data_IF_603815729153
#
_entry.id   IF_603815729153
#
_cell.length_a   1.000
_cell.length_b   1.000
_cell.length_c   1.000
_cell.angle_alpha   90.00
_cell.angle_beta   90.00
_cell.angle_gamma   90.00
#
_symmetry.space_group_name_H-M   'P 1'
#
loop_
_entity.id
_entity.type
_entity.pdbx_description
1 polymer ?
#
# COMPACT_ATOMS: atom_id res chain seq x y z
N UNK A 1 -38.35 -11.02 41.35
CA UNK A 1 -38.07 -10.83 40.11
C UNK A 1 -36.48 -11.46 40.64
N UNK A 2 -36.43 -12.67 39.54
CA UNK A 2 -35.12 -13.54 39.75
C UNK A 2 -34.02 -12.98 38.57
N UNK A 3 -32.72 -12.58 39.34
CA UNK A 3 -31.72 -11.99 38.43
C UNK A 3 -31.34 -13.29 38.14
N UNK A 4 -31.63 -13.74 36.69
CA UNK A 4 -30.93 -15.11 35.63
C UNK A 4 -28.82 -15.27 35.80
N UNK A 5 -28.59 -15.39 36.85
CA UNK A 5 -27.49 -15.40 36.70
C UNK A 5 -26.93 -16.57 36.28
N UNK A 6 -27.02 -17.33 35.69
CA UNK A 6 -26.55 -18.31 34.66
C UNK A 6 -26.19 -17.95 32.82
N UNK A 7 -26.07 -16.29 32.75
CA UNK A 7 -25.76 -16.24 32.06
C UNK A 7 -23.94 -16.43 31.49
N UNK A 8 -24.03 -17.22 30.91
CA UNK A 8 -22.28 -17.90 30.54
C UNK A 8 -21.53 -16.25 29.67
N UNK A 9 -20.98 -15.57 30.85
CA UNK A 9 -20.37 -14.68 30.28
C UNK A 9 -18.92 -15.36 29.39
N UNK A 10 -19.09 -15.77 28.00
CA UNK A 10 -17.89 -16.17 27.44
C UNK A 10 -16.71 -15.02 27.43
N UNK A 11 -15.13 -16.02 28.33
CA UNK A 11 -14.02 -15.10 27.94
C UNK A 11 -14.00 -14.49 26.95
N UNK A 12 -13.61 -12.97 26.56
CA UNK A 12 -12.87 -12.72 25.62
C UNK A 12 -11.84 -13.66 24.94
N UNK A 13 -12.19 -14.17 23.01
CA UNK A 13 -11.22 -14.64 22.51
C UNK A 13 -10.17 -13.92 22.07
N UNK A 14 -9.34 -14.69 22.61
CA UNK A 14 -7.43 -13.89 21.62
C UNK A 14 -7.78 -13.58 20.53
N UNK A 15 -8.66 -14.28 19.47
CA UNK A 15 -8.74 -14.11 18.35
C UNK A 15 -8.55 -12.77 17.41
N UNK A 16 -9.11 -11.70 18.58
CA UNK A 16 -9.51 -10.51 17.70
C UNK A 16 -8.01 -9.58 18.06
N UNK A 17 -7.53 -9.72 19.38
CA UNK A 17 -5.77 -9.35 19.21
C UNK A 17 -4.97 -9.75 17.96
N UNK A 18 -5.16 -10.93 17.55
CA UNK A 18 -4.24 -11.93 16.65
C UNK A 18 -4.83 -10.51 15.93
N UNK A 19 -5.89 -10.96 14.99
CA UNK A 19 -6.17 -10.35 14.05
C UNK A 19 -6.02 -9.09 13.30
N UNK A 20 -5.49 -7.77 14.61
CA UNK A 20 -5.32 -6.76 14.55
C UNK A 20 -3.61 -6.73 14.56
N UNK A 21 -2.92 -7.82 15.11
CA UNK A 21 -1.65 -8.22 14.87
C UNK A 21 -1.10 -7.99 13.80
N UNK A 22 -1.63 -8.94 13.27
CA UNK A 22 -1.74 -9.45 12.13
C UNK A 22 -1.46 -8.88 10.46
N UNK A 23 -2.79 -7.96 11.13
CA UNK A 23 -3.08 -6.25 10.01
C UNK A 23 -1.83 -5.29 10.25
N UNK A 24 -1.49 -5.69 11.43
CA UNK A 24 -0.41 -4.48 11.52
C UNK A 24 0.84 -5.08 10.56
N UNK A 25 0.93 -6.45 10.77
CA UNK A 25 2.06 -6.97 10.82
C UNK A 25 2.37 -6.75 9.09
N UNK A 26 1.36 -7.59 8.48
CA UNK A 26 1.23 -7.31 6.69
C UNK A 26 1.09 -5.99 6.21
N UNK A 27 0.61 -4.86 7.35
CA UNK A 27 0.74 -3.60 6.76
C UNK A 27 2.42 -3.37 6.78
N UNK A 28 3.11 -3.15 7.77
CA UNK A 28 4.51 -3.00 7.90
C UNK A 28 5.45 -3.63 7.09
N UNK A 29 5.27 -5.32 6.78
CA UNK A 29 5.75 -5.54 5.30
C UNK A 29 5.05 -5.06 4.16
N UNK A 30 3.98 -4.66 4.03
CA UNK A 30 3.77 -4.27 2.53
C UNK A 30 4.70 -2.38 2.74
N UNK A 31 4.43 -1.99 3.30
CA UNK A 31 5.20 -0.79 3.35
C UNK A 31 6.45 -0.71 2.61
N UNK A 32 7.51 -1.46 3.81
CA UNK A 32 8.82 -2.50 3.75
C UNK A 32 9.22 -2.57 2.39
N UNK A 33 8.36 -3.78 1.75
CA UNK A 33 8.33 -3.90 0.31
C UNK A 33 7.83 -2.56 -0.62
N UNK A 34 7.09 -2.27 -0.77
CA UNK A 34 6.89 -0.75 -1.58
C UNK A 34 7.64 0.22 -1.13
N UNK A 35 8.67 0.60 0.06
CA UNK A 35 9.74 1.14 -0.69
C UNK A 35 10.85 0.71 -1.40
N UNK A 36 11.28 -0.71 -0.78
CA UNK A 36 12.44 -1.80 -1.53
C UNK A 36 12.11 -1.17 -3.08
N UNK A 37 10.43 -1.86 -3.54
CA UNK A 37 10.23 -1.74 -4.99
C UNK A 37 10.38 -0.24 -5.55
N UNK A 38 10.06 0.97 -4.60
CA UNK A 38 10.34 1.83 -5.61
C UNK A 38 11.82 2.35 -5.77
N UNK A 39 12.65 2.13 -4.27
CA UNK A 39 14.22 1.91 -4.74
C UNK A 39 14.09 1.24 -6.03
N UNK A 40 13.85 0.26 -6.31
CA UNK A 40 14.59 -0.73 -7.13
C UNK A 40 13.74 0.04 -8.61
N UNK A 41 12.78 0.04 -8.81
CA UNK A 41 12.29 0.50 -9.88
C UNK A 41 12.72 2.57 -10.48
N UNK A 42 13.01 2.47 -9.25
CA UNK A 42 13.54 3.97 -9.08
C UNK A 42 15.10 4.07 -9.94
N UNK A 43 15.96 3.06 -9.38
CA UNK A 43 17.46 3.03 -9.79
C UNK A 43 17.83 3.45 -11.68
N UNK A 44 16.60 3.07 -12.25
CA UNK A 44 16.39 3.56 -13.59
C UNK A 44 17.06 4.91 -14.02
N UNK A 45 17.08 5.53 -13.10
CA UNK A 45 17.02 7.30 -13.08
C UNK A 45 18.44 7.47 -13.26
N UNK A 46 19.38 6.46 -12.14
CA UNK A 46 20.83 6.18 -12.80
C UNK A 46 21.51 5.68 -13.33
N UNK A 47 20.36 5.23 -14.18
CA UNK A 47 20.92 4.06 -15.53
C UNK A 47 20.01 3.14 -15.48
N UNK A 48 19.86 2.74 -17.04
CA UNK A 48 19.34 1.05 -16.91
C UNK A 48 20.15 -0.12 -16.49
N UNK A 49 21.39 -0.18 -16.74
CA UNK A 49 22.23 -0.96 -15.92
C UNK A 49 22.30 -0.99 -15.12
N UNK A 50 22.09 0.10 -14.09
CA UNK A 50 21.44 0.04 -12.66
C UNK A 50 20.35 -0.50 -12.49
N UNK A 51 19.46 -0.63 -12.66
CA UNK A 51 18.39 -1.38 -12.89
C UNK A 51 18.66 -2.74 -12.78
N UNK A 52 18.67 -2.81 -14.46
CA UNK A 52 19.45 -4.51 -14.41
C UNK A 52 20.22 -5.24 -13.74
N UNK A 53 21.36 -4.14 -13.12
CA UNK A 53 21.83 -5.89 -12.27
C UNK A 53 21.47 -5.73 -11.08
N UNK A 54 20.18 -4.74 -10.32
CA UNK A 54 19.29 -5.07 -9.16
C UNK A 54 18.03 -6.32 -9.52
N UNK A 55 17.57 -6.28 -11.13
CA UNK A 55 16.71 -7.35 -11.54
C UNK A 55 17.00 -8.39 -11.28
N UNK A 56 18.60 -8.17 -11.96
CA UNK A 56 19.44 -9.73 -12.51
C UNK A 56 19.68 -10.07 -10.88
N UNK A 57 19.91 -9.92 -9.61
CA UNK A 57 20.58 -10.22 -8.50
C UNK A 57 19.23 -10.73 -8.06
N UNK A 58 18.31 -9.90 -8.10
CA UNK A 58 16.58 -10.77 -7.71
C UNK A 58 16.10 -11.84 -8.37
N UNK A 59 16.56 -12.08 -9.66
CA UNK A 59 16.47 -13.16 -10.64
C UNK A 59 17.35 -14.48 -10.25
N UNK A 60 18.52 -14.14 -10.12
CA UNK A 60 19.88 -15.12 -9.77
C UNK A 60 19.80 -15.90 -8.44
N UNK A 61 18.72 -14.66 -7.49
CA UNK A 61 18.44 -15.62 -6.23
C UNK A 61 17.13 -16.03 -5.84
N UNK A 62 16.34 -15.77 -7.04
CA UNK A 62 15.47 -16.60 -7.53
C UNK A 62 13.92 -15.43 -6.62
N UNK A 63 15.15 -14.95 -5.78
CA UNK A 63 13.52 -13.65 -5.02
C UNK A 63 12.45 -13.37 -5.71
N UNK A 64 12.72 -13.06 -6.91
CA UNK A 64 11.36 -12.23 -7.96
C UNK A 64 10.42 -13.47 -8.09
N UNK A 65 10.81 -14.69 -8.06
CA UNK A 65 10.04 -15.88 -8.56
C UNK A 65 8.87 -16.40 -7.51
N UNK A 66 10.11 -16.42 -6.09
CA UNK A 66 9.18 -17.11 -4.82
C UNK A 66 8.71 -15.47 -4.02
N UNK A 67 9.49 -14.49 -4.21
CA UNK A 67 8.87 -13.32 -2.78
C UNK A 67 7.68 -12.66 -3.51
N UNK A 68 7.40 -13.11 -5.23
CA UNK A 68 6.30 -11.50 -6.09
C UNK A 68 5.09 -13.00 -5.45
N UNK A 69 5.41 -14.16 -5.37
CA UNK A 69 3.76 -14.97 -4.87
C UNK A 69 3.48 -14.73 -3.75
N UNK A 70 4.37 -14.91 -2.75
CA UNK A 70 4.22 -14.60 -1.17
C UNK A 70 3.56 -12.53 -0.83
N UNK A 71 4.73 -11.96 -1.51
CA UNK A 71 3.97 -10.82 -1.32
C UNK A 71 2.42 -10.61 -1.59
N UNK A 72 2.69 -11.24 -3.28
CA UNK A 72 0.82 -11.64 -3.48
C UNK A 72 -0.05 -11.99 -2.62
N UNK A 73 0.24 -12.99 -2.10
CA UNK A 73 -0.37 -13.49 -1.11
C UNK A 73 -0.55 -12.37 0.40
N UNK A 74 0.22 -12.12 0.82
CA UNK A 74 0.59 -10.79 1.99
C UNK A 74 -0.38 -9.64 1.46
N UNK A 75 -0.34 -9.36 0.61
CA UNK A 75 -1.56 -8.10 0.12
C UNK A 75 -2.31 -8.58 0.06
N UNK A 76 -3.14 -9.73 -0.85
CA UNK A 76 -4.98 -10.31 -0.27
C UNK A 76 -4.54 -10.74 0.91
N UNK A 77 -4.12 -11.42 1.91
CA UNK A 77 -4.32 -11.53 3.73
C UNK A 77 -4.49 -10.38 3.98
N UNK A 78 -3.92 -8.86 3.80
CA UNK A 78 -3.93 -7.56 4.30
C UNK A 78 -5.25 -7.40 4.06
N UNK A 79 -5.59 -7.19 2.77
CA UNK A 79 -6.74 -6.86 1.99
C UNK A 79 -8.00 -7.57 2.65
N UNK A 80 -8.05 -8.73 3.37
CA UNK A 80 -9.02 -9.96 4.10
C UNK A 80 -8.93 -8.85 5.52
N UNK A 81 -7.93 -9.23 6.16
CA UNK A 81 -7.93 -8.33 7.52
C UNK A 81 -8.83 -6.90 7.51
N UNK A 82 -8.02 -6.21 6.68
CA UNK A 82 -8.45 -4.83 6.28
C UNK A 82 -10.03 -4.54 6.28
N UNK A 83 -10.33 -5.19 5.18
CA UNK A 83 -12.13 -5.46 4.39
C UNK A 83 -12.89 -5.26 5.93
N UNK A 84 -12.84 -5.69 6.94
CA UNK A 84 -13.31 -6.12 7.99
C UNK A 84 -13.36 -4.68 8.86
N UNK A 85 -12.92 -4.07 8.34
CA UNK A 85 -12.98 -2.17 8.98
C UNK A 85 -13.64 -1.71 7.87
N UNK A 86 -14.06 -1.48 6.73
CA UNK A 86 -14.80 -1.01 5.54
C UNK A 86 -16.14 -1.11 5.38
N UNK A 87 -16.64 -0.29 5.27
CA UNK A 87 -18.38 -0.39 5.16
C UNK A 87 -18.38 -0.71 4.26
N UNK A 88 -19.03 -1.41 3.79
CA UNK A 88 -19.55 -2.48 2.78
C UNK A 88 -21.09 -1.88 2.18
N UNK A 89 -21.57 -1.97 3.13
CA UNK A 89 -23.08 -1.64 3.55
C UNK A 89 -23.62 0.15 3.31
N UNK A 90 -24.66 0.13 1.80
CA UNK A 90 -24.64 1.26 1.36
C UNK A 90 -25.39 2.40 2.77
N UNK A 91 -25.72 2.31 3.74
CA UNK A 91 -26.32 2.92 4.97
C UNK A 91 -25.06 3.47 5.64
N UNK A 92 -24.41 2.59 5.80
CA UNK A 92 -22.92 2.88 6.56
C UNK A 92 -21.75 3.67 6.01
N UNK A 93 -21.83 3.46 4.71
CA UNK A 93 -21.07 4.19 3.80
C UNK A 93 -21.99 5.90 3.95
N UNK A 94 -22.95 6.39 3.38
CA UNK A 94 -23.81 7.51 4.00
C UNK A 94 -23.28 7.74 5.14
N UNK A 95 -23.39 7.00 6.42
CA UNK A 95 -22.89 7.83 7.74
C UNK A 95 -21.89 8.13 8.25
N UNK A 96 -20.88 7.48 7.27
CA UNK A 96 -19.44 7.55 7.54
C UNK A 96 -19.13 9.11 6.71
N UNK A 97 -19.91 8.93 5.26
CA UNK A 97 -19.72 10.30 4.51
C UNK A 97 -20.22 11.55 5.89
N UNK A 98 -21.90 11.38 5.91
CA UNK A 98 -22.20 12.17 6.39
C UNK A 98 -21.24 12.97 8.13
N UNK A 99 -20.94 11.84 8.75
CA UNK A 99 -20.25 12.15 9.98
C UNK A 99 -18.78 12.87 9.68
N UNK A 100 -18.01 12.44 8.24
CA UNK A 100 -16.70 13.03 8.02
C UNK A 100 -16.88 14.24 7.73
N UNK A 101 -17.95 15.03 7.05
CA UNK A 101 -18.45 16.03 6.85
C UNK A 101 -18.69 17.00 7.73
N UNK A 102 -19.71 16.49 9.06
CA UNK A 102 -19.87 17.16 10.08
C UNK A 102 -18.64 17.51 11.05
N UNK A 103 -17.34 16.96 10.76
CA UNK A 103 -16.47 17.06 12.15
C UNK A 103 -15.80 17.38 11.36
N UNK A 104 -15.24 17.82 10.03
CA UNK A 104 -14.34 18.37 9.85
C UNK A 104 -12.82 17.76 10.57
N UNK A 105 -12.45 16.73 10.67
CA UNK A 105 -11.52 15.97 11.13
C UNK A 105 -10.70 15.77 10.29
N UNK A 106 -9.56 16.23 10.01
CA UNK A 106 -8.90 15.31 9.00
C UNK A 106 -8.16 14.37 8.83
N UNK A 107 -7.58 13.70 10.22
CA UNK A 107 -7.67 12.24 10.25
C UNK A 107 -8.46 11.41 9.80
N UNK A 108 -10.21 11.62 9.94
CA UNK A 108 -11.55 10.82 9.94
C UNK A 108 -11.53 11.19 7.93
N UNK A 109 -11.02 12.03 7.53
CA UNK A 109 -10.79 11.84 5.75
C UNK A 109 -9.81 11.00 4.99
N UNK A 110 -8.41 11.78 5.71
CA UNK A 110 -7.46 10.72 5.54
C UNK A 110 -7.78 9.02 5.83
N UNK A 111 -8.56 8.38 6.43
CA UNK A 111 -9.18 7.12 6.76
C UNK A 111 -9.88 6.79 5.71
N UNK A 112 -10.70 7.50 4.97
CA UNK A 112 -11.67 7.27 3.86
C UNK A 112 -10.70 7.89 2.90
N UNK A 113 -10.19 8.16 2.06
CA UNK A 113 -8.73 8.02 1.51
C UNK A 113 -8.19 6.75 1.30
N UNK A 114 -7.66 6.40 2.41
CA UNK A 114 -7.06 5.07 2.55
C UNK A 114 -7.91 3.97 2.19
N UNK A 115 -9.56 3.89 2.80
CA UNK A 115 -10.25 3.10 2.17
C UNK A 115 -10.78 2.90 0.83
N UNK A 116 -10.50 4.57 0.54
CA UNK A 116 -10.94 4.29 -1.44
C UNK A 116 -9.97 4.01 -1.94
N UNK A 117 -8.67 4.43 -1.83
CA UNK A 117 -7.39 4.03 -2.51
C UNK A 117 -6.94 2.65 -2.31
N UNK A 118 -7.48 2.02 -1.17
CA UNK A 118 -7.31 0.36 -1.29
C UNK A 118 -8.08 -0.54 -2.01
N UNK A 119 -9.53 -0.09 -2.32
CA UNK A 119 -10.51 -0.45 -3.41
C UNK A 119 -9.97 -0.06 -4.88
N UNK A 120 -8.84 0.87 -5.58
CA UNK A 120 -8.50 1.15 -6.43
C UNK A 120 -7.03 0.17 -6.43
N UNK A 121 -6.24 -0.14 -5.65
CA UNK A 121 -5.22 -0.59 -5.13
C UNK A 121 -5.46 -2.56 -5.61
N UNK A 122 -6.41 -2.50 -5.07
CA UNK A 122 -6.88 -3.81 -5.47
C UNK A 122 -6.92 -4.38 -6.52
N UNK A 123 -7.64 -4.19 -7.32
CA UNK A 123 -7.91 -4.32 -8.51
C UNK A 123 -6.20 -4.24 -9.43
N UNK A 124 -6.33 -2.68 -9.31
CA UNK A 124 -5.00 -2.33 -10.29
C UNK A 124 -3.20 -2.90 -10.05
N UNK A 125 -3.44 -3.08 -8.52
CA UNK A 125 -2.08 -3.78 -8.09
C UNK A 125 -2.42 -5.77 -8.03
N UNK A 126 -3.27 -6.07 -8.20
CA UNK A 126 -3.45 -7.26 -8.77
C UNK A 126 -3.01 -7.32 -9.75
N UNK A 127 -3.61 -6.65 -10.65
CA UNK A 127 -2.95 -6.80 -12.40
C UNK A 127 -1.77 -6.56 -12.69
N UNK A 128 -1.38 -5.40 -12.31
CA UNK A 128 -0.07 -4.87 -11.88
C UNK A 128 1.17 -6.41 -11.85
N UNK A 129 0.84 -6.73 -10.24
CA UNK A 129 1.32 -8.15 -9.83
C UNK A 129 1.58 -8.92 -10.80
N UNK A 130 0.55 -9.38 -11.13
CA UNK A 130 0.21 -11.00 -12.05
C UNK A 130 1.09 -10.36 -13.58
N UNK A 131 0.89 -9.09 -14.49
CA UNK A 131 1.40 -8.84 -15.81
C UNK A 131 2.86 -9.17 -15.58
N UNK A 132 3.99 -8.67 -14.16
CA UNK A 132 5.27 -8.10 -14.05
C UNK A 132 5.25 -9.75 -13.68
N UNK A 133 4.70 -10.62 -13.01
CA UNK A 133 5.14 -12.10 -12.46
C UNK A 133 5.36 -13.23 -13.73
N UNK A 134 4.65 -12.86 -14.57
CA UNK A 134 4.59 -13.55 -15.46
C UNK A 134 4.93 -13.33 -17.02
N UNK A 135 5.69 -12.65 -16.86
CA UNK A 135 7.22 -12.03 -17.50
C UNK A 135 8.17 -11.63 -17.03
N UNK A 136 8.51 -12.74 -16.22
CA UNK A 136 9.55 -12.47 -15.63
C UNK A 136 10.86 -12.96 -17.24
N UNK A 137 12.05 -12.85 -17.03
CA UNK A 137 12.66 -12.16 -15.79
C UNK A 137 12.54 -10.56 -16.04
N UNK A 138 12.44 -9.83 -15.24
CA UNK A 138 12.45 -8.06 -14.99
C UNK A 138 13.84 -7.20 -16.09
N UNK A 139 13.42 -6.63 -16.78
CA UNK A 139 15.08 -5.64 -17.51
C UNK A 139 14.21 -4.45 -17.99
N UNK A 140 14.80 -3.31 -17.44
CA UNK A 140 14.78 -1.90 -17.89
C UNK A 140 14.28 -1.67 -19.36
N UNK A 141 14.39 -2.79 -20.32
CA UNK A 141 13.91 -2.40 -21.78
C UNK A 141 12.84 -3.42 -21.40
N UNK A 142 11.99 -4.07 -20.99
CA UNK A 142 10.91 -4.59 -21.17
C UNK A 142 9.86 -3.62 -20.15
N UNK A 143 10.30 -3.32 -19.17
CA UNK A 143 9.35 -1.78 -18.26
C UNK A 143 9.10 -0.75 -19.36
N UNK A 144 10.42 -0.44 -19.93
CA UNK A 144 10.32 0.52 -20.94
C UNK A 144 9.04 0.56 -22.10
N UNK A 145 9.29 -0.55 -22.46
CA UNK A 145 8.46 -0.71 -23.63
C UNK A 145 7.01 -1.26 -23.39
N UNK A 146 7.16 -1.94 -22.55
CA UNK A 146 5.61 -1.75 -21.38
C UNK A 146 5.08 0.06 -21.67
N UNK A 147 5.85 0.42 -20.94
CA UNK A 147 5.18 2.16 -20.54
C UNK A 147 4.85 3.11 -21.96
N UNK A 148 5.72 2.83 -22.92
CA UNK A 148 5.63 3.63 -24.14
C UNK A 148 4.61 3.58 -25.20
N UNK A 149 3.73 1.84 -24.59
CA UNK A 149 2.85 1.96 -25.30
C UNK A 149 1.58 2.68 -25.15
N UNK A 150 1.43 3.79 -23.94
CA UNK A 150 0.60 4.70 -23.49
C UNK A 150 -0.49 4.23 -22.03
N UNK A 151 -0.90 3.08 -22.82
CA UNK A 151 -1.59 2.98 -22.48
C UNK A 151 -1.32 2.46 -20.51
N UNK A 152 -0.40 1.62 -21.00
CA UNK A 152 0.40 1.29 -19.28
C UNK A 152 0.82 2.48 -18.04
N UNK A 153 1.27 3.62 -19.09
CA UNK A 153 1.58 4.79 -18.51
C UNK A 153 0.64 5.45 -17.74
N UNK A 154 -0.41 5.75 -18.38
CA UNK A 154 -1.81 5.93 -17.62
C UNK A 154 -2.42 4.77 -16.36
N UNK A 155 -2.14 3.84 -16.71
CA UNK A 155 -2.22 2.81 -15.63
C UNK A 155 -1.56 3.52 -14.28
N UNK A 156 0.06 3.14 -14.70
CA UNK A 156 0.82 3.82 -13.79
C UNK A 156 0.44 5.03 -12.96
N UNK A 157 -0.05 6.05 -13.75
CA UNK A 157 0.42 7.66 -13.14
C UNK A 157 -1.14 7.26 -12.43
N UNK A 158 -1.90 6.81 -12.28
CA UNK A 158 -3.59 6.06 -11.03
C UNK A 158 -2.60 5.57 -10.08
N UNK A 159 -2.09 4.37 -10.25
CA UNK A 159 -1.89 3.79 -9.32
C UNK A 159 -0.56 4.01 -8.40
N UNK A 160 0.51 4.98 -8.91
CA UNK A 160 1.38 5.12 -8.19
C UNK A 160 0.72 6.36 -7.21
N UNK A 161 -0.41 7.48 -7.26
CA UNK A 161 -0.91 8.93 -6.09
C UNK A 161 -1.56 7.27 -5.01
N UNK A 162 -2.52 6.29 -5.68
CA UNK A 162 -3.21 5.64 -5.12
C UNK A 162 -2.60 5.08 -4.26
N UNK A 163 -1.10 4.34 -4.24
CA UNK A 163 -0.41 3.58 -3.22
C UNK A 163 0.41 4.01 -2.52
N UNK A 164 0.84 5.05 -2.71
CA UNK A 164 1.93 5.84 -2.65
C UNK A 164 0.98 6.89 -0.84
N UNK A 165 -0.78 6.88 -1.17
CA UNK A 165 -1.23 7.89 -0.26
C UNK A 165 -1.80 6.73 0.73
N UNK A 166 -1.85 5.45 0.06
CA UNK A 166 -2.37 4.45 1.41
C UNK A 166 -1.03 4.17 1.80
N UNK A 167 -0.03 3.80 1.55
CA UNK A 167 1.50 3.35 2.10
C UNK A 167 1.54 4.40 3.09
N UNK A 168 1.29 5.98 3.09
CA UNK A 168 2.01 6.83 3.45
C UNK A 168 1.05 6.98 4.53
N UNK A 169 -0.43 7.21 4.78
CA UNK A 169 -1.83 7.81 5.69
C UNK A 169 -1.51 5.91 6.41
N UNK A 170 -1.36 4.78 6.18
CA UNK A 170 -0.68 3.75 6.44
C UNK A 170 -0.01 3.40 7.61
N UNK A 171 1.32 4.20 7.26
CA UNK A 171 2.35 4.19 8.11
C UNK A 171 2.31 5.42 9.44
N UNK A 172 1.60 6.77 8.98
CA UNK A 172 1.08 7.37 9.93
C UNK A 172 0.43 7.11 11.07
N UNK A 173 -0.94 5.98 10.49
CA UNK A 173 -1.46 5.89 11.31
C UNK A 173 -1.13 4.16 13.01
N UNK A 174 -0.68 3.62 11.32
CA UNK A 174 -0.10 2.39 12.79
C UNK A 174 0.88 3.53 13.75
N UNK A 175 1.95 3.82 13.15
CA UNK A 175 2.67 4.70 14.15
C UNK A 175 1.91 5.11 15.34
N UNK A 176 0.80 6.33 15.12
CA UNK A 176 0.03 6.68 16.18
C UNK A 176 -1.11 5.64 16.89
N UNK A 177 -1.35 4.28 16.15
CA UNK A 177 -2.36 2.94 16.97
C UNK A 177 -1.36 2.39 17.82
N UNK A 178 0.25 2.31 17.56
CA UNK A 178 0.36 1.69 18.53
C UNK A 178 1.86 2.30 19.28
N UNK A 179 1.52 4.08 19.09
CA UNK A 179 1.75 4.40 20.35
C UNK A 179 3.39 5.22 20.21
N UNK A 180 3.78 4.73 19.13
CA UNK A 180 5.21 5.12 18.54
C UNK A 180 5.03 6.99 18.61
N UNK A 181 3.91 7.34 17.74
CA UNK A 181 3.52 8.74 17.41
C UNK A 181 2.88 9.32 18.63
N UNK A 182 2.99 10.12 19.64
CA UNK A 182 2.46 10.68 20.65
C UNK A 182 2.09 12.02 20.20
N UNK A 183 1.19 12.67 21.20
CA UNK A 183 0.38 14.13 20.95
C UNK A 183 1.92 15.08 20.26
N UNK A 184 2.91 14.65 21.54
CA UNK A 184 3.94 16.15 21.12
C UNK A 184 4.79 16.01 19.83
N UNK A 185 4.56 14.89 19.45
CA UNK A 185 5.22 14.54 17.93
C UNK A 185 4.75 14.40 16.69
N UNK A 186 3.55 14.18 17.15
CA UNK A 186 2.42 14.17 15.82
C UNK A 186 2.39 15.05 14.94
N UNK A 187 2.67 16.54 15.17
CA UNK A 187 2.44 17.53 13.95
C UNK A 187 3.73 17.20 12.93
N UNK A 188 5.09 16.92 14.13
CA UNK A 188 6.22 16.83 13.00
C UNK A 188 6.27 15.48 12.42
N UNK A 189 5.93 14.41 13.15
CA UNK A 189 5.68 13.05 12.43
C UNK A 189 4.59 13.14 11.14
N UNK A 190 3.68 13.75 11.03
CA UNK A 190 2.44 14.03 10.34
C UNK A 190 2.95 15.07 8.89
N UNK A 191 4.16 16.10 9.39
CA UNK A 191 4.66 16.79 8.80
C UNK A 191 5.97 16.26 7.44
N UNK A 192 6.57 15.24 8.36
CA UNK A 192 7.56 14.13 8.02
C UNK A 192 6.96 13.04 6.54
N UNK A 193 5.87 12.73 7.18
CA UNK A 193 5.18 11.53 6.53
C UNK A 193 4.32 12.40 5.16
N UNK A 194 3.80 13.12 5.04
CA UNK A 194 3.74 14.15 3.94
C UNK A 194 4.58 14.71 2.50
N UNK A 195 6.21 14.89 3.05
CA UNK A 195 7.28 15.10 2.98
C UNK A 195 7.66 13.63 1.61
N UNK A 196 7.27 13.00 2.80
CA UNK A 196 8.24 12.06 2.34
C UNK A 196 7.13 11.17 1.10
N UNK A 197 6.12 11.27 1.53
CA UNK A 197 5.20 10.88 -0.03
C UNK A 197 5.27 11.57 -0.94
N UNK A 198 5.24 12.95 -0.72
CA UNK A 198 5.80 13.65 -2.01
C UNK A 198 6.72 13.50 -2.99
N UNK A 199 7.87 13.18 -2.06
CA UNK A 199 9.30 12.78 -2.54
C UNK A 199 9.18 11.00 -3.39
N UNK A 200 8.53 10.35 -2.35
CA UNK A 200 8.31 9.50 -3.89
C UNK A 200 7.16 9.46 -5.04
N UNK A 201 6.42 9.90 -4.88
CA UNK A 201 5.50 10.24 -5.78
C UNK A 201 6.41 10.89 -6.86
N UNK A 202 6.78 12.43 -6.26
CA UNK A 202 7.86 12.92 -7.67
C UNK A 202 9.31 11.90 -8.05
N UNK A 203 9.81 11.17 -7.64
CA UNK A 203 10.52 10.36 -7.78
C UNK A 203 10.12 9.15 -8.84
N UNK A 204 8.91 8.74 -8.48
CA UNK A 204 7.84 7.65 -9.21
C UNK A 204 7.28 8.16 -10.63
N UNK A 205 7.34 9.42 -10.53
CA UNK A 205 6.82 10.57 -11.84
C UNK A 205 8.10 10.84 -12.80
N UNK A 206 9.10 10.99 -12.18
CA UNK A 206 10.89 10.70 -13.12
C UNK A 206 10.67 9.83 -13.20
N UNK A 207 11.01 8.67 -12.64
CA UNK A 207 11.18 7.45 -13.21
C UNK A 207 10.12 6.76 -14.30
N UNK A 208 8.77 7.10 -14.17
CA UNK A 208 7.80 6.87 -15.68
C UNK A 208 8.22 7.84 -17.16
N UNK A 209 8.69 8.86 -16.45
CA UNK A 209 9.32 9.58 -17.87
C UNK A 209 10.51 8.94 -18.30
N UNK A 210 11.10 8.64 -17.11
CA UNK A 210 12.30 7.77 -17.21
C UNK A 210 12.01 6.94 -18.68
N UNK A 211 11.41 6.05 -18.26
CA UNK A 211 10.94 4.72 -18.96
C UNK A 211 10.21 4.73 -20.07
N UNK A 212 9.20 6.64 -20.11
CA UNK A 212 9.11 6.83 -21.42
C UNK A 212 9.93 7.08 -22.47
N UNK A 213 10.82 7.63 -21.92
CA UNK A 213 12.21 8.20 -23.20
C UNK A 213 13.62 7.52 -23.02
N UNK A 214 13.40 6.17 -22.16
CA UNK A 214 14.17 5.36 -22.68
C UNK A 214 14.71 4.41 -23.70
N UNK A 215 15.88 5.23 -24.31
CA UNK A 215 15.74 4.16 -25.87
C UNK A 215 16.32 2.82 -25.78
N UNK A 216 15.21 1.92 -26.15
CA UNK A 216 14.34 0.78 -26.55
C UNK A 216 14.90 -0.20 -26.92
#
# INVERSE_FOLDING_TARGET
MAIDTTIYVRSPGVGSALFDWIQMLTGVGLITFMWSHMILVASVNLGAGAMDTLAHFLEATYMAQVGGPLIGATFLLHFILAARKVPFRAEQQSTIWKHARTLHHLDTWLWLIQAGTAMVILIMGSIHMWTVLTDLPITAAKSAARIQGGFWLVFYLILLPMVELHVGIGFYRIGVKWGFIKRSNRKGLKRFENILTGIFILIGLITLIRFMTLPV
#
